data_IF_926031518480
#
_entry.id   IF_926031518480
#
_cell.length_a   1.000
_cell.length_b   1.000
_cell.length_c   1.000
_cell.angle_alpha   90.00
_cell.angle_beta   90.00
_cell.angle_gamma   90.00
#
_symmetry.space_group_name_H-M   'P 1'
#
loop_
_entity.id
_entity.type
_entity.pdbx_description
1 polymer ?
#
# COMPACT_ATOMS: atom_id res chain seq x y z
N UNK A 1 -1.14 -1.11 -14.54
CA UNK A 1 -2.30 -2.19 -15.07
C UNK A 1 -3.14 -2.76 -13.79
N UNK A 2 -4.15 -1.93 -14.20
CA UNK A 2 -5.19 -2.15 -13.20
C UNK A 2 -5.49 -3.99 -12.80
N UNK A 3 -6.13 -4.08 -11.47
CA UNK A 3 -5.94 -5.20 -10.81
C UNK A 3 -7.38 -6.10 -11.56
N UNK A 4 -7.43 -7.06 -12.23
CA UNK A 4 -8.73 -7.24 -12.93
C UNK A 4 -9.19 -8.39 -12.29
N UNK A 5 -8.32 -9.55 -11.45
CA UNK A 5 -8.47 -10.70 -11.34
C UNK A 5 -7.80 -10.37 -9.81
N UNK A 6 -7.86 -11.29 -8.16
CA UNK A 6 -7.68 -11.69 -7.36
C UNK A 6 -6.16 -12.20 -6.99
N UNK A 7 -6.43 -13.39 -8.84
CA UNK A 7 -5.02 -13.62 -8.57
C UNK A 7 -3.41 -12.84 -8.81
N UNK A 8 -4.21 -11.57 -9.88
CA UNK A 8 -3.43 -10.39 -10.08
C UNK A 8 -1.96 -10.18 -8.81
N UNK A 9 -2.78 -10.20 -7.11
CA UNK A 9 -1.85 -10.01 -6.16
C UNK A 9 -0.53 -11.05 -6.01
N UNK A 10 -0.50 -12.30 -6.70
CA UNK A 10 0.44 -12.77 -7.31
C UNK A 10 1.64 -12.32 -7.61
N UNK A 11 1.36 -11.36 -8.91
CA UNK A 11 2.62 -10.48 -9.45
C UNK A 11 3.12 -9.08 -8.51
N UNK A 12 2.35 -8.99 -7.61
CA UNK A 12 2.55 -8.00 -6.24
C UNK A 12 3.22 -8.35 -5.23
N UNK A 13 3.19 -9.96 -5.14
CA UNK A 13 3.95 -10.63 -4.35
C UNK A 13 5.49 -11.21 -4.72
N UNK A 14 5.26 -11.42 -5.59
CA UNK A 14 6.40 -11.78 -6.18
C UNK A 14 7.64 -10.21 -6.32
N UNK A 15 7.03 -8.71 -6.53
CA UNK A 15 8.08 -7.90 -6.65
C UNK A 15 7.92 -7.57 -4.62
N UNK A 16 9.52 -7.70 -3.79
CA UNK A 16 9.77 -7.68 -2.74
C UNK A 16 10.37 -6.18 -2.64
N UNK A 17 9.88 -5.42 -1.62
CA UNK A 17 10.41 -4.23 -1.70
C UNK A 17 9.52 -3.07 -2.70
N UNK A 18 8.49 -3.49 -2.48
CA UNK A 18 7.58 -2.57 -3.82
C UNK A 18 6.75 -1.37 -3.03
N UNK A 19 6.30 -0.62 -3.51
CA UNK A 19 5.42 0.38 -2.90
C UNK A 19 4.36 0.57 -3.67
N UNK A 20 3.40 0.38 -2.53
CA UNK A 20 1.93 -0.10 -2.66
C UNK A 20 1.22 1.29 -1.79
N UNK A 21 0.57 1.66 -3.38
CA UNK A 21 -0.45 3.17 -2.78
C UNK A 21 -1.46 3.04 -2.79
N UNK A 22 -2.80 2.84 -1.75
CA UNK A 22 -3.78 2.51 -1.84
C UNK A 22 -4.73 4.04 -1.72
N UNK A 23 -4.94 4.33 -3.01
CA UNK A 23 -5.78 5.30 -3.15
C UNK A 23 -7.46 5.04 -2.65
N UNK A 24 -8.18 5.94 -2.11
CA UNK A 24 -9.56 5.89 -1.53
C UNK A 24 -9.29 4.61 -0.48
N UNK A 25 -8.40 4.82 0.49
CA UNK A 25 -8.10 3.55 1.36
C UNK A 25 -9.41 3.55 2.05
N UNK A 26 -10.30 4.41 2.35
CA UNK A 26 -11.41 3.80 3.14
C UNK A 26 -12.53 2.99 2.40
N UNK A 27 -12.62 3.01 1.40
CA UNK A 27 -13.64 2.41 -0.04
C UNK A 27 -13.13 0.76 0.42
N UNK A 28 -11.63 0.65 0.58
CA UNK A 28 -11.05 -0.74 0.41
C UNK A 28 -10.72 -1.23 2.13
N UNK A 29 -11.10 -0.38 2.95
CA UNK A 29 -10.70 -0.25 4.65
C UNK A 29 -11.28 0.26 5.49
N UNK A 30 -12.76 -0.01 5.12
CA UNK A 30 -13.91 1.16 5.80
C UNK A 30 -14.32 0.08 6.85
N UNK A 31 -15.11 0.59 8.13
CA UNK A 31 -15.05 -0.38 9.08
C UNK A 31 -17.17 -0.61 8.60
N UNK A 32 -17.41 -0.50 7.84
CA UNK A 32 -18.83 0.09 7.79
C UNK A 32 -19.40 -0.31 6.49
N UNK A 33 -18.45 -0.83 5.49
CA UNK A 33 -19.42 -1.29 4.13
C UNK A 33 -19.20 -2.20 3.52
N UNK A 34 -17.85 -3.77 3.96
CA UNK A 34 -17.91 -4.84 3.69
C UNK A 34 -18.78 -5.91 4.29
N UNK A 35 -18.65 -6.91 3.56
CA UNK A 35 -19.08 -8.24 4.59
C UNK A 35 -17.99 -8.65 5.41
N UNK A 36 -18.48 -9.35 6.11
CA UNK A 36 -17.25 -9.55 7.35
C UNK A 36 -16.23 -10.40 7.12
N UNK A 37 -16.16 -11.30 6.05
CA UNK A 37 -15.38 -11.78 5.03
C UNK A 37 -14.40 -10.93 4.53
N UNK A 38 -15.05 -10.30 3.40
CA UNK A 38 -14.37 -9.10 2.32
C UNK A 38 -12.92 -8.67 3.43
N UNK A 39 -13.36 -7.65 4.51
CA UNK A 39 -12.76 -6.78 5.16
C UNK A 39 -11.42 -7.51 5.58
N UNK A 40 -12.20 -8.53 6.25
CA UNK A 40 -10.87 -9.79 7.11
C UNK A 40 -9.45 -10.03 5.99
N UNK A 41 -10.06 -10.24 5.03
CA UNK A 41 -9.62 -10.79 3.58
C UNK A 41 -8.31 -9.76 3.17
N UNK A 42 -8.95 -8.17 2.88
CA UNK A 42 -8.51 -7.45 2.65
C UNK A 42 -7.25 -6.63 3.63
N UNK A 43 -7.84 -6.88 4.58
CA UNK A 43 -6.50 -6.60 5.82
C UNK A 43 -5.65 -7.71 6.10
N UNK A 44 -5.95 -8.97 5.57
CA UNK A 44 -4.80 -10.29 5.73
C UNK A 44 -4.04 -9.92 4.56
N UNK A 45 -4.35 -9.31 3.62
CA UNK A 45 -3.64 -9.16 2.29
C UNK A 45 -2.69 -7.66 2.59
N UNK A 46 -2.99 -6.92 3.29
CA UNK A 46 -2.31 -5.77 3.84
C UNK A 46 -1.32 -6.45 4.46
N UNK A 47 -1.53 -6.79 5.87
CA UNK A 47 -0.39 -7.55 6.44
C UNK A 47 0.26 -8.25 5.84
N UNK A 48 -0.37 -9.01 4.78
CA UNK A 48 0.76 -9.86 4.06
C UNK A 48 1.83 -9.28 3.48
N UNK A 49 1.16 -8.05 2.86
CA UNK A 49 2.41 -6.96 1.54
C UNK A 49 3.68 -6.66 2.54
N UNK A 50 2.88 -5.80 3.70
CA UNK A 50 4.23 -5.76 5.09
C UNK A 50 5.44 -6.89 5.12
N UNK A 51 4.94 -8.22 5.02
CA UNK A 51 6.50 -8.73 5.21
C UNK A 51 7.07 -8.97 3.92
N UNK A 52 6.86 -8.44 3.04
CA UNK A 52 7.35 -8.71 1.64
C UNK A 52 8.10 -6.92 1.73
N UNK A 53 8.22 -6.46 2.87
CA UNK A 53 9.63 -5.28 2.98
C UNK A 53 8.58 -4.19 1.65
N UNK A 54 7.61 -3.83 1.72
CA UNK A 54 7.00 -2.67 1.09
C UNK A 54 6.73 -1.96 1.59
N UNK A 55 7.00 -0.53 1.47
CA UNK A 55 6.19 0.94 1.63
C UNK A 55 4.93 0.85 1.28
N UNK A 56 4.24 0.95 2.86
CA UNK A 56 2.41 1.05 2.05
C UNK A 56 1.92 2.67 2.34
N UNK A 57 1.56 3.34 1.33
CA UNK A 57 1.00 4.54 1.12
C UNK A 57 -0.36 4.62 1.12
N UNK A 58 -1.79 5.05 2.77
CA UNK A 58 -3.00 4.80 1.96
C UNK A 58 -2.82 6.62 1.81
N UNK A 59 -4.13 6.74 0.86
CA UNK A 59 -4.50 8.00 0.68
C UNK A 59 -5.69 7.93 1.24
N UNK A 60 -6.34 8.88 1.64
CA UNK A 60 -7.63 8.94 2.12
C UNK A 60 -8.25 9.95 2.99
N UNK A 61 -9.69 10.55 2.20
CA UNK A 61 -9.93 12.29 2.80
C UNK A 61 -9.73 12.48 4.50
N UNK A 62 -9.28 11.46 5.06
CA UNK A 62 -9.35 11.65 6.48
C UNK A 62 -9.30 10.00 6.96
N UNK A 63 -7.92 10.08 7.23
CA UNK A 63 -7.19 8.48 8.14
C UNK A 63 -8.45 8.22 9.57
N UNK A 64 -9.26 8.88 9.82
CA UNK A 64 -10.39 8.53 11.07
C UNK A 64 -10.95 7.59 10.07
N UNK A 65 -11.52 7.84 9.06
CA UNK A 65 -12.41 6.70 7.74
C UNK A 65 -11.96 5.36 7.37
N UNK A 66 -10.43 4.76 8.22
CA UNK A 66 -9.79 3.88 7.56
C UNK A 66 -9.58 3.15 8.86
N UNK A 67 -9.73 1.46 8.82
CA UNK A 67 -9.88 0.97 9.94
C UNK A 67 -9.06 0.97 10.77
N UNK A 68 -8.76 0.86 12.69
CA UNK A 68 -8.10 1.10 13.35
C UNK A 68 -6.58 -0.08 13.05
N UNK A 69 -6.77 -1.12 12.68
CA UNK A 69 -6.01 -1.71 12.95
C UNK A 69 -4.90 -1.10 11.59
N UNK A 70 -5.04 -0.60 10.71
CA UNK A 70 -4.36 -0.27 9.88
C UNK A 70 -3.82 1.02 10.36
N UNK A 71 -4.95 1.74 11.01
CA UNK A 71 -4.42 2.94 11.89
C UNK A 71 -2.90 2.76 12.91
N UNK A 72 -3.39 1.66 13.74
CA UNK A 72 -2.33 1.08 14.31
C UNK A 72 -0.89 0.67 14.20
N UNK A 73 -0.66 0.59 12.58
CA UNK A 73 0.41 0.26 12.12
C UNK A 73 1.17 1.42 11.03
N UNK A 74 0.33 2.61 11.61
CA UNK A 74 0.54 3.85 10.09
C UNK A 74 2.32 4.56 11.05
N UNK A 75 2.73 4.73 10.50
CA UNK A 75 4.16 5.29 11.09
C UNK A 75 4.02 6.57 11.01
N UNK A 76 3.70 7.55 9.61
CA UNK A 76 3.84 9.08 9.24
C UNK A 76 2.11 9.64 8.62
N UNK A 77 1.88 9.94 9.22
CA UNK A 77 1.21 10.72 9.15
C UNK A 77 0.85 12.25 8.03
N UNK A 78 0.17 12.13 6.82
CA UNK A 78 0.88 12.93 5.89
C UNK A 78 -0.25 13.99 5.62
N UNK A 79 -0.62 15.30 5.99
CA UNK A 79 -1.30 16.20 6.46
C UNK A 79 -1.45 17.13 4.95
N UNK A 80 -2.43 17.35 3.93
CA UNK A 80 -1.96 18.37 3.08
C UNK A 80 -3.61 19.17 2.82
N UNK A 81 -2.97 20.25 3.03
CA UNK A 81 -3.89 21.25 2.83
C UNK A 81 -3.94 22.15 1.81
N UNK A 82 -4.54 22.49 1.06
CA UNK A 82 -4.72 23.95 0.13
C UNK A 82 -5.00 25.11 1.12
N UNK A 83 -3.92 25.79 0.46
CA UNK A 83 -3.76 27.46 1.04
C UNK A 83 -4.38 28.44 -0.34
N UNK A 84 -5.85 28.53 -0.53
CA UNK A 84 -6.33 29.27 -1.41
C UNK A 84 -5.57 29.08 -2.98
N UNK A 85 -5.39 30.61 -3.27
CA UNK A 85 -4.59 30.17 -4.38
C UNK A 85 -2.90 30.03 -4.29
N UNK A 86 -2.26 30.13 -3.38
CA UNK A 86 -1.02 30.21 -3.05
C UNK A 86 -0.65 28.78 -3.71
N UNK A 87 -1.20 27.89 -2.94
CA UNK A 87 -0.75 25.90 -3.03
C UNK A 87 -1.17 25.50 -2.12
N UNK A 88 0.10 24.43 -1.94
CA UNK A 88 -0.82 23.39 -0.66
C UNK A 88 0.15 23.19 0.53
N UNK A 89 0.08 23.68 1.96
CA UNK A 89 0.82 23.06 2.84
C UNK A 89 0.82 21.62 3.59
N UNK A 90 1.86 20.87 3.46
CA UNK A 90 2.08 19.55 3.67
C UNK A 90 2.88 19.69 5.19
N UNK A 91 1.73 18.62 6.10
CA UNK A 91 2.61 18.76 7.26
C UNK A 91 2.50 17.03 7.45
N UNK A 92 4.08 16.81 8.10
CA UNK A 92 4.42 15.83 8.30
C UNK A 92 4.50 15.17 9.35
N UNK A 93 3.56 14.21 10.18
CA UNK A 93 3.77 14.02 11.92
C UNK A 93 3.80 12.03 11.99
N UNK A 94 4.31 12.14 13.17
CA UNK A 94 5.05 10.82 13.51
C UNK A 94 3.49 10.66 14.35
N UNK A 95 2.51 9.61 13.67
CA UNK A 95 1.54 9.23 13.88
C UNK A 95 1.23 8.67 15.01
N UNK A 96 2.20 7.86 16.13
CA UNK A 96 2.22 7.37 17.38
C UNK A 96 2.28 8.13 18.06
N UNK A 97 2.87 8.81 18.11
CA UNK A 97 3.62 10.05 19.19
C UNK A 97 2.28 11.31 19.21
N UNK A 98 2.22 11.63 17.59
CA UNK A 98 1.56 12.70 17.58
C UNK A 98 2.81 14.00 17.34
N UNK A 99 4.11 13.67 17.23
CA UNK A 99 5.25 14.33 16.84
C UNK A 99 5.32 15.44 15.83
N UNK A 100 5.98 16.52 15.39
CA UNK A 100 6.06 16.96 14.45
C UNK A 100 7.01 16.83 14.04
N UNK A 101 7.16 16.39 12.54
CA UNK A 101 8.34 15.74 11.90
C UNK A 101 8.97 16.91 11.04
N UNK A 102 8.24 17.26 9.66
CA UNK A 102 8.33 18.02 9.09
C UNK A 102 7.20 18.69 8.58
N UNK A 103 7.35 20.06 7.65
CA UNK A 103 6.40 20.56 7.21
C UNK A 103 6.87 21.17 5.49
N UNK A 104 6.24 21.08 4.44
CA UNK A 104 6.55 21.68 3.21
C UNK A 104 5.79 22.28 2.46
N UNK A 105 5.78 23.35 1.45
CA UNK A 105 5.01 23.76 0.61
C UNK A 105 5.27 23.63 -0.78
N UNK A 106 4.42 23.33 -1.13
CA UNK A 106 4.27 23.18 -2.47
C UNK A 106 2.99 24.41 -3.49
N UNK A 107 4.11 25.20 -4.15
CA UNK A 107 3.55 26.43 -4.52
C UNK A 107 2.47 26.12 -5.74
N UNK A 108 1.49 26.59 -5.83
CA UNK A 108 -0.01 26.21 -7.11
C UNK A 108 0.87 26.18 -8.61
N UNK A 109 1.54 27.30 -8.57
CA UNK A 109 2.48 26.96 -10.37
C UNK A 109 3.14 25.80 -10.37
N UNK A 110 3.70 24.68 -9.78
CA UNK A 110 4.26 23.69 -9.53
C UNK A 110 3.21 22.49 -9.30
N UNK A 111 1.87 22.67 -8.73
CA UNK A 111 1.16 22.23 -8.67
C UNK A 111 0.20 21.74 -9.93
N UNK A 112 0.23 22.71 -9.85
CA UNK A 112 -0.47 22.77 -11.73
C UNK A 112 0.17 22.19 -12.72
N UNK A 113 1.42 22.13 -12.66
CA UNK A 113 2.50 21.84 -13.69
C UNK A 113 2.13 20.20 -13.61
N UNK A 114 2.28 19.83 -12.53
CA UNK A 114 1.70 18.53 -11.92
C UNK A 114 0.51 17.96 -12.31
N UNK A 115 -0.74 18.82 -12.29
CA UNK A 115 -2.07 18.34 -12.64
C UNK A 115 -2.03 18.09 -14.23
N UNK A 116 -0.97 19.05 -15.16
CA UNK A 116 -1.27 18.85 -16.26
C UNK A 116 -0.55 17.90 -17.16
N UNK A 117 0.15 17.09 -16.45
CA UNK A 117 0.66 15.51 -16.61
C UNK A 117 0.10 14.45 -16.79
N UNK A 118 -1.33 14.66 -16.28
CA UNK A 118 -2.41 13.91 -16.19
C UNK A 118 -1.95 12.26 -15.64
N UNK A 119 -1.02 12.31 -14.18
CA UNK A 119 -0.66 11.43 -13.92
C UNK A 119 -1.60 10.37 -13.46
N UNK A 120 -2.82 11.17 -12.96
CA UNK A 120 -4.14 10.33 -12.79
C UNK A 120 -5.46 10.58 -13.30
N UNK A 121 -5.87 9.49 -13.81
CA UNK A 121 -7.35 9.85 -14.22
C UNK A 121 -8.50 9.78 -12.80
N UNK A 122 -9.38 11.38 -13.06
CA UNK A 122 -9.67 11.55 -12.17
C UNK A 122 -11.29 11.60 -12.00
N UNK A 123 -11.79 10.91 -13.72
CA UNK A 123 -13.24 11.06 -13.90
C UNK A 123 -13.18 9.58 -13.78
N UNK A 124 -12.58 8.84 -13.69
CA UNK A 124 -12.78 7.31 -12.81
C UNK A 124 -12.91 7.27 -11.63
N UNK A 125 -14.15 6.57 -10.94
CA UNK A 125 -14.44 6.45 -9.38
C UNK A 125 -13.49 4.79 -9.17
N UNK A 126 -12.51 4.91 -7.81
CA UNK A 126 -11.85 4.30 -7.51
C UNK A 126 -12.84 3.05 -7.15
N UNK A 127 -12.83 1.73 -7.65
CA UNK A 127 -13.47 0.89 -7.37
C UNK A 127 -12.37 0.12 -6.42
N UNK A 128 -13.35 -0.79 -4.99
CA UNK A 128 -12.58 -1.71 -4.41
C UNK A 128 -11.77 -2.48 -5.45
N UNK A 129 -10.13 -3.39 -5.18
CA UNK A 129 -9.57 -3.94 -5.59
C UNK A 129 -10.41 -5.43 -5.57
N UNK A 130 -10.21 -6.58 -6.47
CA UNK A 130 -10.72 -7.69 -6.54
C UNK A 130 -10.04 -8.61 -5.90
N UNK A 131 -11.24 -9.43 -5.02
CA UNK A 131 -10.85 -10.20 -3.70
C UNK A 131 -11.55 -11.49 -4.02
N UNK A 132 -10.71 -12.63 -3.35
CA UNK A 132 -11.51 -13.69 -3.19
C UNK A 132 -13.11 -13.98 -2.52
N UNK A 133 -13.51 -14.20 -3.42
CA UNK A 133 -15.17 -14.62 -3.10
C UNK A 133 -15.29 -15.41 -2.08
N UNK A 134 -14.94 -16.60 -2.04
CA UNK A 134 -15.05 -17.30 -0.81
C UNK A 134 -13.75 -18.09 -0.29
N UNK A 135 -14.73 -18.79 1.13
CA UNK A 135 -13.56 -19.04 1.99
C UNK A 135 -12.27 -20.13 1.32
N UNK A 136 -12.65 -21.07 0.84
CA UNK A 136 -11.59 -22.15 -0.24
C UNK A 136 -10.98 -20.95 -1.48
N UNK A 137 -10.80 -20.49 -2.18
CA UNK A 137 -10.34 -19.16 -3.05
C UNK A 137 -9.44 -18.45 -1.86
N UNK A 138 -10.08 -18.36 -0.91
CA UNK A 138 -9.03 -17.41 0.45
C UNK A 138 -8.27 -17.86 0.33
N UNK A 139 -8.69 -18.91 0.92
CA UNK A 139 -7.24 -20.14 2.14
C UNK A 139 -6.33 -20.68 0.42
N UNK A 140 -6.99 -20.75 -0.57
CA UNK A 140 -5.89 -21.48 -1.54
C UNK A 140 -5.13 -20.20 -1.96
N UNK A 141 -5.45 -19.08 -2.01
CA UNK A 141 -4.97 -17.27 -2.37
C UNK A 141 -3.95 -17.00 -0.65
N UNK A 142 -4.00 -17.41 -0.30
CA UNK A 142 -2.88 -16.95 1.02
C UNK A 142 -2.02 -18.07 0.98
N UNK A 143 -2.34 -19.21 0.58
CA UNK A 143 -1.35 -20.55 1.31
C UNK A 143 -0.49 -20.23 -0.15
N UNK A 144 -1.00 -19.84 -1.82
CA UNK A 144 -0.17 -19.42 -3.20
C UNK A 144 0.95 -18.07 -2.85
N UNK A 145 0.21 -17.31 -2.21
CA UNK A 145 0.80 -16.05 -1.72
C UNK A 145 1.87 -16.08 -0.84
N UNK A 146 2.08 -17.11 0.08
CA UNK A 146 3.18 -17.29 1.30
C UNK A 146 4.17 -18.41 0.51
N UNK A 147 3.75 -19.35 -0.88
CA UNK A 147 4.44 -20.10 -1.34
C UNK A 147 5.41 -19.09 -2.05
N UNK A 148 4.57 -18.14 -2.78
CA UNK A 148 5.78 -17.17 -4.15
C UNK A 148 6.57 -16.67 -2.79
N UNK A 149 6.65 -15.89 -1.75
CA UNK A 149 7.06 -15.06 -0.69
C UNK A 149 8.22 -16.20 -0.41
N UNK A 150 8.00 -17.10 0.17
CA UNK A 150 8.90 -18.28 0.59
C UNK A 150 9.88 -18.43 -0.33
N UNK A 151 9.72 -18.73 -2.03
CA UNK A 151 11.10 -18.95 -2.92
C UNK A 151 11.36 -17.73 -3.14
N UNK A 152 10.82 -16.26 -2.74
CA UNK A 152 11.52 -15.13 -3.04
C UNK A 152 12.67 -14.95 -1.33
N UNK A 153 12.02 -15.41 -0.55
CA UNK A 153 13.20 -15.04 0.55
C UNK A 153 14.50 -16.64 0.56
N UNK A 154 14.31 -17.45 -0.24
CA UNK A 154 15.24 -18.45 -0.31
C UNK A 154 16.03 -18.38 -1.54
N UNK A 155 15.80 -17.46 -1.91
CA UNK A 155 16.37 -16.96 -3.47
C UNK A 155 17.61 -15.74 -2.60
N UNK A 156 16.99 -14.76 -2.34
CA UNK A 156 18.27 -14.00 -1.65
C UNK A 156 19.02 -14.65 -0.31
N UNK A 157 18.60 -15.31 0.53
CA UNK A 157 19.30 -16.60 1.15
C UNK A 157 20.49 -16.98 0.53
N UNK A 158 20.14 -17.87 -0.58
CA UNK A 158 21.11 -18.12 -1.16
C UNK A 158 21.95 -17.21 -2.06
N UNK A 159 21.77 -16.41 -2.39
CA UNK A 159 22.58 -14.99 -2.99
C UNK A 159 23.65 -14.91 -1.82
N UNK A 160 23.22 -14.36 -0.36
CA UNK A 160 23.57 -14.12 0.53
C UNK A 160 24.97 -14.83 1.23
N UNK A 161 24.76 -16.24 0.95
CA UNK A 161 25.14 -17.31 1.42
C UNK A 161 26.47 -17.63 0.00
N UNK A 162 26.16 -17.65 -1.00
CA UNK A 162 27.38 -17.76 -1.98
C UNK A 162 27.93 -16.82 -1.97
N UNK A 163 27.41 -15.45 -1.79
CA UNK A 163 28.57 -13.95 -1.35
C UNK A 163 29.00 -14.12 -0.16
N UNK A 164 28.76 -14.92 1.37
CA UNK A 164 29.17 -15.16 2.50
C UNK A 164 30.68 -15.95 2.00
N UNK A 165 30.07 -17.06 1.37
CA UNK A 165 31.19 -18.35 1.07
C UNK A 165 32.10 -18.04 0.15
N UNK A 166 31.87 -17.15 -0.51
CA UNK A 166 32.77 -17.36 -2.05
C UNK A 166 32.55 -17.96 -3.22
N UNK A 167 31.65 -18.86 -3.03
CA UNK A 167 31.45 -19.74 -4.06
C UNK A 167 30.96 -19.21 -5.65
N UNK A 168 30.72 -18.05 -5.71
CA UNK A 168 30.04 -17.71 -6.56
C UNK A 168 30.94 -17.14 -7.89
N UNK A 169 32.74 -17.53 -7.24
CA UNK A 169 33.39 -16.87 -8.24
C UNK A 169 34.58 -17.61 -8.84
N UNK A 170 34.10 -18.33 -9.65
CA UNK A 170 34.58 -19.33 -10.61
C UNK A 170 34.23 -19.35 -11.89
#
# INVERSE_FOLDING_TARGET
MPLEHYTDWYKVAEAQGSICCWDEAQMAFSNRKWSKYGATIATEVMMFTRKMKSVQIYCSPSINNVDSRIRQIVEVLINVRKIGDRGFAIHFTDYQTGEFMHKQFLPMWKAKKIFKLGLYDTDTMVLGFPLPSTEREGNEFFRTLEEIHEKSRQTVRRAARELLTGAGAL
#
